data_IF_099822233476
#
_entry.id   IF_099822233476
#
_cell.length_a   1.000
_cell.length_b   1.000
_cell.length_c   1.000
_cell.angle_alpha   90.00
_cell.angle_beta   90.00
_cell.angle_gamma   90.00
#
_symmetry.space_group_name_H-M   'P 1'
#
loop_
_entity.id
_entity.type
_entity.pdbx_description
1 polymer ?
#
# COMPACT_ATOMS: atom_id res chain seq x y z
N UNK A 1 -10.56 14.80 51.51
CA UNK A 1 -10.35 13.92 50.85
C UNK A 1 -10.90 14.18 49.11
N UNK A 2 -12.08 15.07 48.64
CA UNK A 2 -12.44 14.99 47.70
C UNK A 2 -11.39 15.65 46.28
N UNK A 3 -10.48 16.15 47.11
CA UNK A 3 -9.27 17.02 45.52
C UNK A 3 -8.52 16.07 45.51
N UNK A 4 -8.25 15.13 46.54
CA UNK A 4 -7.03 14.09 45.94
C UNK A 4 -7.49 13.07 45.45
N UNK A 5 -8.78 12.52 45.40
CA UNK A 5 -9.53 11.81 44.92
C UNK A 5 -9.37 12.34 43.01
N UNK A 6 -9.67 13.45 43.09
CA UNK A 6 -9.89 14.37 41.64
C UNK A 6 -8.58 14.15 41.01
N UNK A 7 -7.33 14.83 41.91
CA UNK A 7 -5.59 14.03 41.47
C UNK A 7 -5.32 13.39 41.20
N UNK A 8 -5.30 12.33 41.67
CA UNK A 8 -5.69 11.28 41.31
C UNK A 8 -6.21 10.21 40.13
N UNK A 9 -7.31 11.13 39.73
CA UNK A 9 -7.65 10.46 38.45
C UNK A 9 -7.11 11.38 36.93
N UNK A 10 -6.38 12.81 37.64
CA UNK A 10 -6.07 13.57 36.45
C UNK A 10 -4.45 12.90 36.16
N UNK A 11 -4.00 12.33 37.08
CA UNK A 11 -2.69 11.62 37.06
C UNK A 11 -2.58 11.17 35.36
N UNK A 12 -3.33 9.52 34.95
CA UNK A 12 -3.21 9.04 33.54
C UNK A 12 -3.35 9.96 32.53
N UNK A 13 -3.83 10.91 32.55
CA UNK A 13 -4.05 12.05 31.82
C UNK A 13 -2.92 13.00 31.42
N UNK A 14 -2.15 13.45 32.59
CA UNK A 14 -1.03 13.89 32.69
C UNK A 14 0.36 13.48 31.93
N UNK A 15 0.25 12.07 32.27
CA UNK A 15 1.50 10.81 31.29
C UNK A 15 0.98 10.87 30.27
N UNK A 16 -0.20 11.67 29.53
CA UNK A 16 -0.86 10.99 28.21
C UNK A 16 -0.48 12.36 27.32
N UNK A 17 -0.39 13.36 27.98
CA UNK A 17 -0.44 14.75 27.74
C UNK A 17 0.89 14.91 27.12
N UNK A 18 1.96 15.03 27.06
CA UNK A 18 2.74 15.27 25.92
C UNK A 18 2.73 14.53 24.26
N UNK A 19 2.31 13.15 24.76
CA UNK A 19 2.24 12.30 23.87
C UNK A 19 0.63 12.55 22.83
N UNK A 20 -0.46 12.80 23.40
CA UNK A 20 -1.55 14.06 22.60
C UNK A 20 -1.36 15.19 22.30
N UNK A 21 -0.43 15.93 22.95
CA UNK A 21 -0.52 17.63 22.45
C UNK A 21 0.92 17.01 20.95
N UNK A 22 1.83 15.87 20.75
CA UNK A 22 2.43 15.55 19.41
C UNK A 22 1.29 15.21 18.82
N UNK A 23 0.73 14.70 18.96
CA UNK A 23 -0.54 14.00 18.04
C UNK A 23 -1.09 15.18 17.15
N UNK A 24 -1.93 16.02 18.35
CA UNK A 24 -2.92 17.07 17.86
C UNK A 24 -2.12 18.38 17.19
N UNK A 25 -0.28 18.69 17.38
CA UNK A 25 0.03 19.28 16.28
C UNK A 25 0.21 18.80 15.34
N UNK A 26 0.63 17.85 15.24
CA UNK A 26 1.82 16.80 14.04
C UNK A 26 1.12 15.67 13.22
N UNK A 27 -0.39 15.48 13.95
CA UNK A 27 -1.75 14.77 13.03
C UNK A 27 -2.66 15.50 12.71
N UNK A 28 -3.40 15.72 13.63
CA UNK A 28 -4.23 16.73 13.45
C UNK A 28 -4.68 17.94 13.24
N UNK A 29 -4.04 18.69 13.40
CA UNK A 29 -3.68 19.99 13.04
C UNK A 29 -3.44 19.55 11.68
N UNK A 30 -2.46 19.13 11.10
CA UNK A 30 -2.16 19.16 9.68
C UNK A 30 -3.10 18.52 8.63
N UNK A 31 -4.20 17.35 9.01
CA UNK A 31 -5.73 17.01 8.89
C UNK A 31 -6.44 18.03 8.62
N UNK A 32 -7.02 18.92 9.53
CA UNK A 32 -7.71 20.03 9.74
C UNK A 32 -7.80 20.75 8.80
N UNK A 33 -5.91 21.52 8.89
CA UNK A 33 -5.57 21.91 7.75
C UNK A 33 -5.52 21.86 6.18
N UNK A 34 -5.78 20.67 5.91
CA UNK A 34 -6.55 19.52 4.57
C UNK A 34 -7.57 20.32 4.15
N UNK A 35 -8.69 19.81 4.95
CA UNK A 35 -10.13 20.13 4.93
C UNK A 35 -10.33 21.40 4.66
N UNK A 36 -9.76 22.05 5.73
CA UNK A 36 -10.05 24.03 5.43
C UNK A 36 -9.35 24.27 4.09
N UNK A 37 -8.24 23.83 3.68
CA UNK A 37 -7.45 23.71 2.25
C UNK A 37 -8.32 23.61 1.23
N UNK A 38 -8.86 22.50 1.45
CA UNK A 38 -10.23 21.74 0.16
C UNK A 38 -11.12 22.65 -0.29
N UNK A 39 -11.85 23.31 1.01
CA UNK A 39 -12.73 24.48 0.77
C UNK A 39 -12.59 25.72 0.75
N UNK A 40 -11.44 26.19 0.25
CA UNK A 40 -10.48 27.27 0.46
C UNK A 40 -10.03 27.88 -0.99
N UNK A 41 -10.77 29.07 -1.56
CA UNK A 41 -9.85 29.37 -3.12
C UNK A 41 -8.43 30.19 -2.26
N UNK A 42 -7.61 29.19 -3.01
CA UNK A 42 -6.28 29.56 -2.45
C UNK A 42 -5.46 29.81 -3.59
N UNK A 43 -4.38 30.94 -3.91
CA UNK A 43 -3.53 31.47 -4.54
C UNK A 43 -2.54 30.54 -5.37
N UNK A 44 -2.04 31.01 -5.87
CA UNK A 44 -1.03 29.97 -6.91
C UNK A 44 0.54 30.03 -6.02
N UNK A 45 -0.03 31.29 -5.30
CA UNK A 45 1.27 31.18 -3.84
C UNK A 45 1.19 30.64 -3.17
N UNK A 46 0.10 30.03 -2.55
CA UNK A 46 -0.66 29.56 -1.73
C UNK A 46 -1.11 30.01 -0.40
N UNK A 47 -1.58 31.40 -0.78
CA UNK A 47 -2.39 32.38 0.32
C UNK A 47 -3.64 31.99 -0.11
N UNK A 48 -4.00 31.47 1.24
CA UNK A 48 -6.20 31.18 1.42
C UNK A 48 -6.65 32.61 1.38
N UNK A 49 -7.30 32.89 0.00
CA UNK A 49 -8.31 34.19 0.15
C UNK A 49 -9.70 34.39 0.56
N UNK A 50 -10.33 32.71 0.73
CA UNK A 50 -11.36 32.71 1.16
C UNK A 50 -12.16 31.64 1.10
N UNK A 51 -13.07 31.61 1.84
CA UNK A 51 -14.09 30.15 1.90
C UNK A 51 -14.89 30.15 0.12
N UNK A 52 -14.72 29.09 -0.22
CA UNK A 52 -15.42 28.44 -1.58
C UNK A 52 -16.29 27.10 -1.56
N UNK A 53 -16.33 26.61 -0.26
CA UNK A 53 -17.27 25.42 -0.02
C UNK A 53 -16.46 24.44 -0.62
N UNK A 54 -17.29 23.97 -1.99
CA UNK A 54 -17.70 23.03 -2.35
C UNK A 54 -16.72 23.01 -3.96
N UNK A 55 -16.57 24.36 -4.64
CA UNK A 55 -16.44 24.38 -5.78
C UNK A 55 -15.00 23.79 -5.84
N UNK A 56 -13.83 23.32 -5.34
CA UNK A 56 -12.75 22.58 -5.73
C UNK A 56 -13.18 21.24 -5.71
N UNK A 57 -14.11 20.41 -5.09
CA UNK A 57 -14.16 19.22 -5.43
C UNK A 57 -15.30 19.26 -7.10
N UNK A 58 -16.34 20.04 -7.25
CA UNK A 58 -16.59 20.06 -8.25
C UNK A 58 -16.01 20.29 -9.20
N UNK A 59 -14.37 21.10 -9.18
CA UNK A 59 -13.36 21.22 -10.52
C UNK A 59 -13.01 19.84 -10.62
N UNK A 60 -12.50 19.15 -10.00
CA UNK A 60 -11.65 17.70 -9.48
C UNK A 60 -12.44 16.80 -10.15
N UNK A 61 -14.29 16.79 -9.53
CA UNK A 61 -14.98 15.46 -10.26
C UNK A 61 -15.41 15.74 -11.82
N UNK A 62 -15.36 16.56 -12.01
CA UNK A 62 -15.93 17.20 -13.28
C UNK A 62 -14.78 17.09 -14.37
N UNK A 63 -13.52 17.06 -13.94
CA UNK A 63 -12.05 16.64 -14.23
C UNK A 63 -11.78 15.34 -15.39
N UNK A 64 -11.89 15.14 -17.01
CA UNK A 64 -11.67 14.11 -16.94
C UNK A 64 -10.41 12.94 -16.84
N UNK A 65 -9.48 13.88 -16.39
CA UNK A 65 -8.27 13.15 -15.71
C UNK A 65 -8.11 13.19 -14.60
N UNK A 66 -9.23 13.46 -13.58
CA UNK A 66 -9.74 12.69 -12.80
C UNK A 66 -10.00 11.37 -12.50
N UNK A 67 -11.21 11.22 -13.41
CA UNK A 67 -11.30 10.25 -13.46
C UNK A 67 -10.78 8.75 -14.07
N UNK A 68 -9.65 9.08 -15.02
CA UNK A 68 -8.63 8.24 -15.53
C UNK A 68 -7.79 7.55 -14.30
N UNK A 69 -7.56 9.34 -13.34
CA UNK A 69 -6.49 9.02 -11.91
C UNK A 69 -6.98 7.84 -11.24
N UNK A 70 -8.30 8.14 -11.01
CA UNK A 70 -9.07 7.65 -9.46
C UNK A 70 -9.00 5.96 -10.12
N UNK A 71 -9.74 5.88 -12.02
CA UNK A 71 -9.57 4.30 -12.30
C UNK A 71 -7.74 3.70 -12.29
N UNK A 72 -7.10 4.24 -12.18
CA UNK A 72 -5.85 3.50 -12.44
C UNK A 72 -5.48 3.55 -10.42
N UNK A 73 -5.51 4.53 -9.58
CA UNK A 73 -5.62 3.95 -8.06
C UNK A 73 -6.15 2.63 -7.73
N UNK A 74 -7.86 2.67 -8.32
CA UNK A 74 -7.98 1.17 -7.77
C UNK A 74 -7.55 -0.04 -8.38
N UNK A 75 -7.38 0.52 -9.89
CA UNK A 75 -6.56 -1.00 -10.53
C UNK A 75 -5.02 -1.14 -9.47
N UNK A 76 -4.54 -0.10 -9.83
CA UNK A 76 -3.41 -0.36 -8.90
C UNK A 76 -3.22 -0.89 -7.49
N UNK A 77 -4.03 -0.36 -6.65
CA UNK A 77 -4.16 -0.88 -5.04
C UNK A 77 -4.54 -2.12 -5.09
N UNK A 78 -6.09 -2.77 -6.26
CA UNK A 78 -6.69 -3.88 -6.08
C UNK A 78 -5.28 -4.94 -7.10
N UNK A 79 -4.76 -4.54 -7.73
CA UNK A 79 -3.66 -5.40 -8.07
C UNK A 79 -2.69 -5.80 -7.05
N UNK A 80 -1.94 -4.98 -6.65
CA UNK A 80 -0.64 -5.15 -6.12
C UNK A 80 -1.09 -5.65 -4.95
N UNK A 81 -2.51 -5.48 -4.36
CA UNK A 81 -2.94 -6.16 -2.55
C UNK A 81 -2.88 -7.43 -2.88
N UNK A 82 -4.38 -7.94 -3.72
CA UNK A 82 -4.48 -8.82 -4.12
C UNK A 82 -3.16 -10.08 -4.35
N UNK A 83 -2.71 -9.22 -5.26
CA UNK A 83 -1.57 -10.06 -5.83
C UNK A 83 -0.35 -10.29 -4.87
N UNK A 84 0.30 -9.56 -3.93
CA UNK A 84 0.90 -9.46 -3.18
C UNK A 84 -0.21 -10.47 -1.87
N UNK A 85 -1.13 -10.48 -1.93
CA UNK A 85 -1.59 -11.05 -0.55
C UNK A 85 -1.09 -12.66 -1.05
N UNK A 86 -1.72 -13.08 -2.06
CA UNK A 86 -1.74 -14.94 -2.74
C UNK A 86 -0.15 -15.36 -2.49
N UNK A 87 0.60 -14.32 -3.38
CA UNK A 87 2.08 -14.69 -3.49
C UNK A 87 2.38 -14.75 -1.76
N UNK A 88 2.16 -13.90 -1.24
CA UNK A 88 2.46 -13.51 0.20
C UNK A 88 2.34 -14.89 1.30
N UNK A 89 1.61 -15.27 0.92
CA UNK A 89 0.92 -16.26 1.67
C UNK A 89 1.59 -17.46 1.37
N UNK A 90 1.15 -17.67 0.16
CA UNK A 90 2.33 -19.18 -0.94
C UNK A 90 3.89 -18.89 -0.13
N UNK A 91 4.41 -17.91 -0.26
CA UNK A 91 5.82 -18.07 0.38
C UNK A 91 5.56 -18.02 1.84
N UNK A 92 4.67 -17.74 2.77
CA UNK A 92 4.59 -17.74 4.27
C UNK A 92 4.48 -19.17 4.61
N UNK A 93 3.70 -20.24 4.01
CA UNK A 93 3.40 -21.70 3.45
C UNK A 93 4.96 -22.22 3.54
N UNK A 94 6.18 -21.91 2.84
CA UNK A 94 6.67 -22.39 2.02
C UNK A 94 7.78 -22.30 2.99
N UNK A 95 8.01 -20.54 3.75
CA UNK A 95 9.00 -20.83 4.48
C UNK A 95 8.36 -21.08 6.09
N UNK A 96 7.33 -21.34 6.08
CA UNK A 96 7.08 -22.39 7.26
C UNK A 96 7.38 -23.41 7.54
N UNK A 97 7.50 -24.35 6.44
CA UNK A 97 8.35 -25.71 6.61
C UNK A 97 9.63 -25.61 7.11
N UNK A 98 10.43 -26.72 7.54
CA UNK A 98 11.54 -26.97 7.83
C UNK A 98 12.32 -26.96 6.42
N UNK A 99 13.18 -26.40 6.17
CA UNK A 99 14.38 -27.17 5.40
C UNK A 99 15.97 -26.68 5.22
N UNK A 100 16.77 -27.10 4.57
CA UNK A 100 18.44 -26.17 4.85
C UNK A 100 18.54 -25.16 4.80
N UNK A 101 18.27 -24.36 3.85
CA UNK A 101 18.65 -23.12 3.56
C UNK A 101 17.28 -22.15 4.05
N UNK A 102 16.70 -22.70 4.63
CA UNK A 102 15.15 -21.16 5.62
C UNK A 102 15.98 -20.01 5.29
N UNK A 103 16.91 -20.17 6.30
CA UNK A 103 17.41 -18.91 6.93
C UNK A 103 18.09 -17.57 5.58
N UNK A 104 18.60 -18.54 4.74
CA UNK A 104 18.80 -17.74 3.46
C UNK A 104 18.10 -17.34 2.63
N UNK A 105 17.21 -18.10 2.63
CA UNK A 105 15.75 -17.52 1.70
C UNK A 105 15.35 -16.68 2.52
N UNK A 106 15.11 -17.03 3.79
CA UNK A 106 14.35 -15.91 4.39
C UNK A 106 14.93 -14.01 4.03
N UNK A 107 16.61 -14.35 4.61
CA UNK A 107 17.05 -13.27 4.22
C UNK A 107 16.77 -12.46 2.65
N UNK A 108 16.93 -13.40 2.09
CA UNK A 108 16.83 -12.87 0.12
C UNK A 108 15.41 -12.19 0.09
N UNK A 109 14.31 -13.02 0.60
CA UNK A 109 12.90 -12.56 0.64
C UNK A 109 12.59 -10.90 1.33
N UNK A 110 13.54 -10.72 2.56
CA UNK A 110 13.40 -9.83 3.19
C UNK A 110 14.10 -8.71 2.55
N UNK A 111 15.04 -8.99 1.50
CA UNK A 111 15.91 -7.69 0.74
C UNK A 111 15.12 -6.52 -0.03
N UNK A 112 14.54 -6.89 -0.69
CA UNK A 112 13.38 -5.76 -1.62
C UNK A 112 12.58 -5.05 -0.02
N UNK A 113 12.00 -5.32 0.32
CA UNK A 113 11.54 -4.68 1.77
C UNK A 113 12.46 -3.83 2.43
N UNK A 114 13.31 -4.30 2.82
CA UNK A 114 14.71 -3.44 3.32
C UNK A 114 15.08 -2.56 2.94
N UNK A 115 15.21 -2.11 1.36
CA UNK A 115 15.66 -1.53 0.45
C UNK A 115 14.89 -0.20 0.58
N UNK A 116 15.29 1.09 -0.33
CA UNK A 116 14.47 2.63 -0.33
C UNK A 116 13.68 1.96 -1.89
N UNK A 117 12.31 2.42 -1.78
CA UNK A 117 11.14 2.24 -2.31
C UNK A 117 11.59 3.29 -3.84
N UNK A 118 12.34 4.18 -3.78
CA UNK A 118 12.75 5.02 -4.87
C UNK A 118 14.15 4.39 -5.32
N UNK A 119 15.44 3.57 -4.71
CA UNK A 119 16.05 2.72 -5.55
C UNK A 119 15.48 0.96 -5.78
N UNK A 120 14.78 0.90 -5.85
CA UNK A 120 13.90 -0.36 -5.92
C UNK A 120 13.63 0.11 -7.70
N UNK A 121 11.93 1.65 -7.57
CA UNK A 121 12.18 1.55 -8.94
C UNK A 121 12.73 2.25 -9.44
N UNK A 122 13.96 2.76 -9.34
CA UNK A 122 15.00 3.13 -10.18
C UNK A 122 16.10 1.91 -10.69
N UNK A 123 16.30 1.25 -9.93
CA UNK A 123 16.52 -0.43 -10.05
C UNK A 123 16.03 -0.91 -11.58
N UNK A 124 14.63 -0.94 -11.11
CA UNK A 124 14.10 -1.78 -12.29
C UNK A 124 13.61 -1.15 -13.25
N UNK A 125 13.36 0.28 -13.38
CA UNK A 125 13.62 1.03 -14.23
C UNK A 125 14.92 1.16 -15.60
N UNK A 126 15.71 0.79 -14.52
CA UNK A 126 17.02 0.50 -15.52
C UNK A 126 17.18 -1.23 -15.99
N UNK A 127 16.77 -1.54 -15.18
CA UNK A 127 16.45 -3.44 -15.78
C UNK A 127 15.79 -3.50 -17.25
N UNK A 128 14.88 -2.61 -17.23
CA UNK A 128 13.46 -2.65 -18.08
C UNK A 128 13.67 -1.71 -19.41
N UNK A 129 15.02 -0.64 -19.40
CA UNK A 129 15.53 0.23 -20.24
C UNK A 129 15.74 -1.03 -21.46
N UNK A 130 15.00 -0.47 -22.83
CA UNK A 130 15.16 -0.66 -24.18
C UNK A 130 16.97 -0.99 -24.61
N UNK A 131 17.75 0.29 -24.04
CA UNK A 131 18.96 0.11 -24.98
C UNK A 131 19.92 0.04 -24.04
N UNK A 132 20.27 -0.07 -22.78
CA UNK A 132 20.85 -0.31 -21.91
C UNK A 132 20.42 -1.47 -20.38
N UNK A 133 19.32 -2.16 -20.58
CA UNK A 133 18.67 -2.67 -19.59
C UNK A 133 19.35 -3.63 -19.16
N UNK A 134 19.85 -4.21 -18.35
CA UNK A 134 20.09 -5.56 -18.02
C UNK A 134 19.41 -7.06 -18.25
N UNK A 135 17.99 -6.44 -18.69
CA UNK A 135 17.00 -7.21 -19.21
C UNK A 135 17.38 -8.16 -20.32
N UNK A 136 17.96 -6.84 -21.66
CA UNK A 136 17.69 -7.06 -22.55
C UNK A 136 19.25 -7.89 -22.86
N UNK A 137 20.00 -7.18 -22.21
CA UNK A 137 21.65 -7.70 -22.04
C UNK A 137 21.81 -9.46 -21.69
N UNK A 138 21.31 -9.31 -20.60
CA UNK A 138 20.78 -10.82 -20.14
C UNK A 138 20.06 -11.78 -21.03
N UNK A 139 18.77 -11.76 -22.20
CA UNK A 139 18.26 -12.43 -22.46
C UNK A 139 18.91 -12.40 -24.35
N UNK A 140 19.29 -11.58 -24.64
CA UNK A 140 20.62 -11.43 -25.56
C UNK A 140 21.47 -12.12 -25.40
N UNK A 141 22.45 -12.47 -24.25
CA UNK A 141 23.76 -13.26 -23.75
C UNK A 141 23.11 -15.03 -23.96
N UNK A 142 22.06 -14.96 -23.31
CA UNK A 142 21.67 -16.37 -23.36
C UNK A 142 20.31 -17.03 -24.33
N UNK A 143 21.00 -15.54 -25.57
CA UNK A 143 20.15 -16.26 -27.65
C UNK A 143 18.95 -16.40 -27.27
N UNK A 144 18.18 -16.08 -26.10
CA UNK A 144 16.83 -15.78 -26.00
C UNK A 144 16.36 -14.76 -26.84
N UNK A 145 16.34 -13.99 -27.09
CA UNK A 145 16.27 -12.77 -27.93
C UNK A 145 17.54 -11.95 -28.46
N UNK A 146 17.28 -12.06 -30.53
CA UNK A 146 18.06 -11.23 -31.32
C UNK A 146 18.21 -10.13 -31.06
N UNK A 147 17.56 -9.29 -30.54
CA UNK A 147 17.99 -7.72 -30.22
C UNK A 147 16.94 -7.34 -29.27
N UNK A 148 17.26 -5.79 -29.10
CA UNK A 148 16.51 -5.16 -28.00
C UNK A 148 14.94 -4.86 -27.90
N UNK A 149 14.58 -5.76 -27.36
CA UNK A 149 13.16 -5.55 -26.86
C UNK A 149 12.80 -4.19 -26.49
N UNK A 150 11.62 -3.51 -26.70
CA UNK A 150 11.45 -2.16 -25.79
C UNK A 150 10.15 -2.71 -24.64
N UNK A 151 10.32 -3.31 -23.64
CA UNK A 151 9.54 -3.64 -22.49
C UNK A 151 8.17 -2.76 -22.28
N UNK A 152 8.05 -1.69 -22.28
CA UNK A 152 7.19 0.09 -22.33
C UNK A 152 7.14 0.35 -23.60
N UNK A 153 6.45 -0.20 -24.57
CA UNK A 153 6.34 0.65 -26.08
C UNK A 153 4.73 1.43 -25.58
N UNK A 154 4.04 1.00 -24.43
CA UNK A 154 2.93 1.76 -24.25
C UNK A 154 2.67 2.40 -22.58
N UNK A 155 2.27 3.30 -22.59
CA UNK A 155 1.55 3.67 -21.11
C UNK A 155 1.13 2.30 -20.01
N UNK A 156 -0.10 1.63 -21.13
CA UNK A 156 -0.07 0.84 -20.29
C UNK A 156 0.92 -0.53 -19.98
N UNK A 157 1.88 -0.54 -21.07
CA UNK A 157 3.00 -1.36 -20.32
C UNK A 157 3.83 -0.50 -19.21
N UNK A 158 4.15 0.68 -18.93
CA UNK A 158 4.90 1.24 -18.00
C UNK A 158 4.00 0.70 -16.88
N UNK A 159 2.91 1.14 -16.71
CA UNK A 159 1.68 0.80 -15.50
C UNK A 159 1.85 -0.63 -15.20
N UNK A 160 1.97 -1.25 -15.42
CA UNK A 160 1.89 -3.25 -15.60
C UNK A 160 3.17 -3.18 -15.12
N UNK A 161 4.41 -2.67 -14.84
CA UNK A 161 5.67 -3.13 -15.00
C UNK A 161 5.74 -2.09 -13.31
N UNK A 162 4.62 -1.01 -13.21
CA UNK A 162 4.67 -0.58 -11.58
C UNK A 162 3.86 -0.64 -11.14
N UNK A 163 2.93 -1.93 -11.55
CA UNK A 163 2.45 -2.92 -10.90
C UNK A 163 3.39 -4.28 -10.11
N UNK A 164 4.24 -4.43 -11.49
CA UNK A 164 5.03 -5.76 -10.85
C UNK A 164 5.31 -5.07 -9.70
N UNK A 165 6.25 -3.97 -10.08
CA UNK A 165 7.26 -3.46 -8.92
C UNK A 165 6.82 -2.99 -7.53
N UNK A 166 5.64 -2.86 -7.69
CA UNK A 166 4.73 -2.77 -6.07
C UNK A 166 4.45 -4.19 -5.60
N UNK A 167 4.16 -5.28 -6.06
CA UNK A 167 3.93 -6.37 -6.26
C UNK A 167 5.10 -7.03 -5.50
N UNK A 168 6.21 -6.93 -5.87
CA UNK A 168 7.81 -7.15 -5.42
C UNK A 168 8.17 -6.54 -4.33
N UNK A 169 8.13 -5.72 -4.58
CA UNK A 169 8.21 -4.90 -2.45
C UNK A 169 7.49 -5.26 -1.72
N UNK A 170 6.31 -5.13 -2.05
CA UNK A 170 5.25 -5.41 -0.86
C UNK A 170 5.00 -7.07 -0.62
N UNK A 171 4.97 -8.21 -1.44
CA UNK A 171 5.13 -9.28 -0.79
C UNK A 171 5.87 -9.74 0.35
N UNK A 172 7.24 -9.20 0.68
CA UNK A 172 7.93 -9.68 1.95
C UNK A 172 7.03 -9.09 2.95
N UNK A 173 6.48 -8.10 3.14
CA UNK A 173 6.11 -7.58 4.39
C UNK A 173 4.40 -9.01 4.57
N UNK A 174 3.72 -8.80 3.38
CA UNK A 174 2.28 -9.95 3.52
C UNK A 174 3.30 -11.39 4.21
N UNK A 175 4.25 -11.49 3.42
CA UNK A 175 5.01 -12.94 4.01
C UNK A 175 4.97 -13.21 5.27
N UNK A 176 5.72 -12.11 6.17
CA UNK A 176 6.28 -12.07 7.22
C UNK A 176 4.69 -11.93 8.51
N UNK A 177 4.41 -10.88 8.23
CA UNK A 177 3.23 -10.97 8.68
C UNK A 177 2.12 -12.44 8.88
N UNK A 178 2.07 -12.99 7.72
CA UNK A 178 1.23 -14.51 7.42
C UNK A 178 2.09 -15.16 8.05
N UNK A 179 3.18 -15.33 8.07
CA UNK A 179 4.44 -16.08 8.55
C UNK A 179 4.51 -16.28 10.26
N UNK A 180 4.35 -15.15 10.43
CA UNK A 180 4.23 -14.78 12.27
C UNK A 180 2.53 -15.99 12.82
N UNK A 181 1.39 -15.67 12.01
CA UNK A 181 0.61 -15.93 12.36
C UNK A 181 0.32 -17.70 12.05
N UNK A 182 1.16 -17.93 10.82
CA UNK A 182 1.30 -19.66 11.05
C UNK A 182 2.53 -20.32 11.71
N UNK A 183 3.24 -19.51 12.38
CA UNK A 183 3.77 -20.06 13.79
C UNK A 183 3.85 -19.51 15.28
N UNK A 184 2.47 -19.08 15.31
CA UNK A 184 1.36 -18.90 16.25
C UNK A 184 0.93 -20.40 16.41
N UNK A 185 0.13 -21.33 15.71
CA UNK A 185 -0.43 -21.93 15.25
C UNK A 185 -0.01 -23.29 15.89
N UNK A 186 -0.50 -24.19 17.02
CA UNK A 186 0.14 -25.25 18.25
C UNK A 186 -0.02 -26.20 17.04
N UNK A 187 0.97 -27.51 17.17
CA UNK A 187 1.12 -28.62 16.46
C UNK A 187 0.38 -29.60 16.71
N UNK A 188 -0.71 -29.29 17.80
CA UNK A 188 -1.83 -30.44 18.01
C UNK A 188 -2.89 -30.78 16.93
N UNK A 189 -2.83 -29.34 16.95
CA UNK A 189 -4.03 -28.81 16.11
C UNK A 189 -3.48 -30.01 14.29
N UNK A 190 -2.05 -30.21 14.16
CA UNK A 190 -2.11 -30.63 12.58
C UNK A 190 -1.78 -32.21 13.12
N UNK A 191 -1.20 -32.09 14.33
CA UNK A 191 -1.16 -33.87 14.86
C UNK A 191 -2.54 -34.32 14.97
N UNK A 192 -3.38 -34.07 15.64
CA UNK A 192 -4.93 -34.23 15.53
C UNK A 192 -5.32 -35.00 14.06
N UNK A 193 -5.51 -33.97 13.18
CA UNK A 193 -5.88 -33.45 11.78
C UNK A 193 -5.16 -35.06 11.69
N UNK A 194 -4.45 -35.59 10.96
CA UNK A 194 -2.90 -36.20 10.79
C UNK A 194 -3.71 -37.54 11.30
N UNK A 195 -4.30 -37.81 12.56
CA UNK A 195 -4.84 -39.20 12.99
C UNK A 195 -6.09 -39.35 12.30
N UNK A 196 -6.95 -38.09 12.03
CA UNK A 196 -8.09 -38.39 11.53
C UNK A 196 -7.89 -38.19 9.67
N UNK A 197 -6.88 -38.43 9.51
CA UNK A 197 -6.45 -38.99 8.24
C UNK A 197 -6.76 -37.85 7.05
N UNK A 198 -6.69 -36.71 7.74
CA UNK A 198 -7.00 -35.21 6.99
C UNK A 198 -5.71 -35.09 5.99
N UNK A 199 -5.43 -34.88 4.67
CA UNK A 199 -4.93 -35.08 4.06
C UNK A 199 -4.42 -32.97 3.18
N UNK A 200 -3.13 -33.05 3.01
CA UNK A 200 -3.01 -31.48 3.01
C UNK A 200 -3.65 -30.32 2.94
N UNK A 201 -4.42 -30.52 2.05
CA UNK A 201 -5.24 -29.45 1.26
C UNK A 201 -6.76 -29.04 2.50
N UNK A 202 -6.98 -30.30 3.01
CA UNK A 202 -7.96 -30.27 4.07
C UNK A 202 -7.60 -29.85 5.33
N UNK A 203 -6.25 -29.93 5.86
CA UNK A 203 -5.25 -28.74 6.82
C UNK A 203 -5.29 -27.82 6.51
N UNK A 204 -5.30 -27.47 4.66
CA UNK A 204 -4.64 -26.26 4.86
C UNK A 204 -6.15 -25.39 5.04
N UNK A 205 -7.12 -25.71 4.00
CA UNK A 205 -8.58 -24.70 4.18
C UNK A 205 -9.30 -25.18 5.84
N UNK A 206 -9.46 -25.97 5.94
CA UNK A 206 -9.90 -26.13 7.21
C UNK A 206 -9.56 -25.86 8.59
N UNK A 207 -7.95 -26.07 8.92
CA UNK A 207 -7.23 -25.28 9.71
C UNK A 207 -6.19 -24.37 10.01
N UNK A 208 -5.27 -24.35 8.67
CA UNK A 208 -4.30 -23.42 8.64
C UNK A 208 -4.99 -21.69 8.14
N UNK A 209 -5.80 -21.71 7.27
CA UNK A 209 -6.25 -20.42 6.39
C UNK A 209 -7.05 -20.11 7.58
N UNK A 210 -8.51 -20.59 8.07
CA UNK A 210 -8.94 -20.12 9.21
C UNK A 210 -8.65 -19.63 10.46
N UNK A 211 -7.18 -20.23 10.87
CA UNK A 211 -6.66 -19.76 12.28
C UNK A 211 -5.52 -18.87 11.98
N UNK A 212 -5.18 -18.66 10.71
CA UNK A 212 -4.07 -17.56 9.98
C UNK A 212 -5.27 -16.25 9.31
N UNK A 213 -6.32 -16.57 9.82
CA UNK A 213 -7.34 -15.29 8.90
C UNK A 213 -7.23 -13.82 9.72
N UNK A 214 -7.11 -13.90 10.94
CA UNK A 214 -6.52 -12.75 11.88
C UNK A 214 -5.76 -12.08 11.06
N UNK A 215 -4.17 -12.77 10.94
CA UNK A 215 -3.19 -12.39 10.35
C UNK A 215 -3.16 -11.81 9.23
N UNK A 216 -4.08 -12.64 8.01
CA UNK A 216 -4.38 -12.21 7.22
C UNK A 216 -4.89 -10.61 6.93
N UNK A 217 -5.86 -10.78 7.42
CA UNK A 217 -6.51 -9.52 7.58
C UNK A 217 -6.17 -8.15 7.99
N UNK A 218 -5.18 -8.35 8.94
CA UNK A 218 -4.44 -7.10 9.44
C UNK A 218 -3.57 -7.05 8.56
N UNK A 219 -2.59 -7.98 7.71
CA UNK A 219 -1.57 -7.45 6.98
C UNK A 219 -2.08 -7.08 5.61
N UNK A 220 -3.05 -7.23 5.14
CA UNK A 220 -3.85 -7.00 4.23
C UNK A 220 -4.57 -5.51 3.92
N UNK A 221 -5.22 -4.80 5.21
CA UNK A 221 -5.53 -3.67 5.49
C UNK A 221 -4.30 -2.86 5.41
N UNK A 222 -3.27 -3.52 6.46
CA UNK A 222 -2.21 -2.39 6.18
C UNK A 222 -1.46 -2.67 4.84
N UNK A 223 -1.64 -3.33 4.19
CA UNK A 223 -0.92 -3.47 2.76
C UNK A 223 -2.00 -2.45 1.92
N UNK A 224 -3.25 -2.69 1.69
CA UNK A 224 -4.04 -1.42 1.44
C UNK A 224 -4.03 -0.08 1.34
N UNK A 225 -2.90 0.08 2.73
CA UNK A 225 -2.94 1.49 3.43
C UNK A 225 -1.88 2.14 2.63
N UNK A 226 -0.86 1.50 2.33
CA UNK A 226 0.47 1.60 2.31
C UNK A 226 0.44 1.53 0.75
N UNK A 227 -0.05 0.62 0.17
CA UNK A 227 -0.51 0.06 -1.42
C UNK A 227 -0.76 2.08 -2.26
N UNK A 228 -1.87 2.36 -1.46
CA UNK A 228 -2.85 3.57 -1.90
C UNK A 228 -2.22 4.38 -2.00
N UNK A 229 -1.40 4.79 -0.41
CA UNK A 229 -0.50 5.86 -0.94
C UNK A 229 1.13 6.04 -1.35
N UNK A 230 1.16 4.55 -2.19
CA UNK A 230 2.27 4.81 -2.96
C UNK A 230 2.77 5.98 -3.84
N UNK A 231 3.85 6.65 -3.99
CA UNK A 231 4.08 7.78 -4.59
C UNK A 231 5.59 7.64 -5.19
N UNK A 232 6.76 7.14 -4.53
CA UNK A 232 7.63 6.73 -5.36
C UNK A 232 7.78 5.79 -6.47
N UNK A 233 7.00 4.57 -6.13
CA UNK A 233 7.88 3.73 -7.73
C UNK A 233 7.05 4.74 -9.02
N UNK A 234 6.17 5.19 -8.93
CA UNK A 234 5.29 5.65 -9.89
C UNK A 234 5.98 6.68 -10.37
N UNK A 235 6.48 7.84 -8.80
CA UNK A 235 7.16 8.95 -9.56
C UNK A 235 7.87 8.31 -10.42
N UNK A 236 8.80 7.43 -9.92
CA UNK A 236 10.23 7.26 -10.10
C UNK A 236 10.56 6.34 -11.58
N UNK A 237 9.55 5.71 -11.64
CA UNK A 237 9.59 5.14 -13.39
C UNK A 237 8.70 6.01 -14.47
N UNK A 238 8.07 6.61 -13.96
CA UNK A 238 6.95 7.60 -15.44
C UNK A 238 6.76 8.95 -14.91
N UNK A 239 6.58 9.36 -13.35
CA UNK A 239 5.90 10.69 -12.98
C UNK A 239 4.81 10.58 -13.61
N UNK A 240 4.22 9.83 -13.73
CA UNK A 240 2.02 9.70 -14.12
C UNK A 240 2.36 9.79 -15.32
N UNK A 241 3.63 10.21 -16.29
CA UNK A 241 3.42 10.51 -17.89
C UNK A 241 3.29 9.51 -19.02
N UNK A 242 3.03 9.32 -20.13
CA UNK A 242 2.36 10.38 -21.05
C UNK A 242 0.98 11.02 -20.11
N UNK A 243 0.63 11.58 -20.27
CA UNK A 243 -0.49 12.24 -20.12
C UNK A 243 -1.25 11.72 -18.85
N UNK A 244 -0.76 11.79 -18.01
CA UNK A 244 -1.72 11.53 -16.32
C UNK A 244 -1.90 9.91 -16.88
N UNK A 245 -1.91 9.17 -17.71
CA UNK A 245 -2.11 7.88 -18.10
C UNK A 245 -1.46 6.52 -17.04
N UNK A 246 -0.25 7.30 -16.38
CA UNK A 246 0.00 6.24 -14.62
C UNK A 246 -0.12 6.91 -13.65
N UNK A 247 -0.40 8.14 -13.53
CA UNK A 247 -0.67 8.96 -12.35
C UNK A 247 -1.70 7.94 -11.57
N UNK A 248 -1.73 7.89 -10.66
CA UNK A 248 -2.48 7.59 -9.30
C UNK A 248 -3.06 8.97 -8.35
N UNK A 249 -3.82 9.11 -7.59
CA UNK A 249 -4.21 9.80 -6.86
C UNK A 249 -2.97 10.79 -5.86
N UNK A 250 -1.87 9.80 -5.78
CA UNK A 250 -0.65 10.29 -4.84
C UNK A 250 -0.01 10.98 -5.74
N UNK A 251 -0.04 11.06 -6.46
CA UNK A 251 0.99 11.43 -8.19
C UNK A 251 0.26 12.62 -8.27
N UNK A 252 -0.98 12.52 -8.69
CA UNK A 252 -1.73 13.64 -9.40
C UNK A 252 -1.96 14.46 -8.44
N UNK A 253 -2.36 14.77 -7.09
CA UNK A 253 -2.42 15.43 -6.27
C UNK A 253 -1.03 16.45 -6.26
N UNK A 254 -0.06 15.26 -5.90
CA UNK A 254 1.55 16.44 -6.14
C UNK A 254 1.73 16.95 -6.71
N UNK A 255 1.09 16.24 -8.15
CA UNK A 255 1.17 17.54 -9.49
C UNK A 255 0.49 18.69 -9.62
N UNK A 256 -0.57 18.87 -9.02
CA UNK A 256 -1.63 19.76 -8.64
C UNK A 256 -1.13 20.98 -7.60
N UNK A 257 -0.83 20.21 -6.57
CA UNK A 257 -0.05 21.10 -5.48
C UNK A 257 1.31 21.78 -6.24
N UNK A 258 2.26 21.20 -6.54
CA UNK A 258 3.63 21.56 -6.49
C UNK A 258 3.53 22.09 -8.40
N UNK A 259 3.24 21.71 -9.18
CA UNK A 259 3.52 22.07 -10.29
C UNK A 259 1.83 22.71 -11.10
N UNK A 260 1.07 22.82 -10.72
CA UNK A 260 0.39 23.67 -11.46
C UNK A 260 -0.77 24.63 -10.48
N UNK A 261 0.17 25.00 -9.18
CA UNK A 261 -0.48 25.80 -8.00
C UNK A 261 -1.29 25.52 -7.83
N UNK A 262 -1.93 24.81 -7.68
CA UNK A 262 -3.69 24.36 -7.44
C UNK A 262 -3.67 23.58 -6.28
N UNK A 263 -3.46 24.44 -5.13
CA UNK A 263 -3.60 23.69 -3.61
C UNK A 263 -4.83 23.07 -3.53
N UNK A 264 -5.88 24.17 -3.20
CA UNK A 264 -7.19 24.24 -3.06
C UNK A 264 -7.66 22.37 -3.64
N UNK A 265 -7.59 22.12 -5.51
CA UNK A 265 -8.42 21.06 -5.74
C UNK A 265 -6.98 19.69 -5.56
N UNK A 266 -5.80 20.30 -4.99
CA UNK A 266 -5.12 19.26 -4.59
C UNK A 266 -4.90 18.78 -3.25
N UNK A 267 -5.84 19.78 -2.24
CA UNK A 267 -6.39 19.22 -1.26
C UNK A 267 -7.54 18.91 -0.92
N UNK A 268 -8.53 18.77 -1.24
CA UNK A 268 -9.44 18.29 -2.20
C UNK A 268 -9.60 17.12 -2.38
N UNK A 269 -8.26 16.71 -3.92
CA UNK A 269 -8.33 15.03 -4.30
C UNK A 269 -8.08 14.38 -2.73
N UNK A 270 -6.72 14.89 -1.69
CA UNK A 270 -6.71 14.44 -0.80
C UNK A 270 -7.68 14.12 0.14
N UNK A 271 -8.84 14.62 0.59
CA UNK A 271 -10.01 14.48 1.35
C UNK A 271 -10.63 13.42 0.23
N UNK A 272 -10.51 13.26 -0.77
CA UNK A 272 -11.54 12.27 -1.92
C UNK A 272 -10.71 10.91 -1.35
N UNK A 273 -9.37 10.97 -1.47
CA UNK A 273 -8.44 9.73 -1.36
C UNK A 273 -8.86 9.51 -0.04
N UNK A 274 -8.65 10.30 0.84
CA UNK A 274 -8.86 9.72 2.47
C UNK A 274 -10.26 9.17 2.54
N UNK A 275 -11.49 9.39 1.78
CA UNK A 275 -12.62 8.49 2.33
C UNK A 275 -12.46 7.49 1.57
N UNK A 276 -12.29 7.11 0.34
CA UNK A 276 -12.23 6.32 -0.52
C UNK A 276 -11.24 5.23 0.42
N UNK A 277 -10.16 5.53 0.73
CA UNK A 277 -8.99 4.40 1.59
C UNK A 277 -9.85 3.88 2.95
N UNK A 278 -10.68 5.04 3.81
CA UNK A 278 -11.48 4.71 4.49
C UNK A 278 -12.76 4.12 4.60
N UNK A 279 -13.76 3.79 3.13
CA UNK A 279 -14.09 3.02 3.11
C UNK A 279 -13.94 1.72 2.59
N UNK A 280 -12.66 2.11 1.80
CA UNK A 280 -11.99 0.52 1.15
C UNK A 280 -11.33 -0.56 2.30
N UNK A 281 -11.06 -0.03 3.16
CA UNK A 281 -10.37 -0.61 4.54
C UNK A 281 -11.37 -0.83 5.47
N UNK A 282 -12.28 -0.08 5.72
CA UNK A 282 -13.65 -0.41 6.46
C UNK A 282 -14.39 -1.62 6.26
N UNK A 283 -14.97 -1.44 4.28
CA UNK A 283 -15.66 -2.23 3.98
C UNK A 283 -14.92 -3.61 4.07
N UNK A 284 -13.95 -3.48 3.73
CA UNK A 284 -12.62 -5.05 3.97
C UNK A 284 -12.63 -5.44 5.36
N UNK A 285 -12.24 -4.64 6.32
CA UNK A 285 -12.59 -5.17 7.70
C UNK A 285 -13.57 -5.59 8.43
N UNK A 286 -15.03 -5.20 8.00
CA UNK A 286 -16.04 -5.68 8.63
C UNK A 286 -16.55 -6.95 7.71
N UNK A 287 -16.28 -6.77 6.20
CA UNK A 287 -16.11 -8.69 5.45
C UNK A 287 -15.36 -9.28 6.20
N UNK A 288 -13.87 -8.87 6.37
CA UNK A 288 -13.29 -10.18 6.83
C UNK A 288 -13.82 -10.28 8.58
N UNK A 289 -13.96 -9.89 9.57
CA UNK A 289 -14.33 -10.46 10.70
C UNK A 289 -15.81 -10.62 10.96
N UNK A 290 -16.40 -10.05 10.50
CA UNK A 290 -17.98 -10.98 10.32
C UNK A 290 -18.41 -12.47 10.25
N UNK A 291 -16.97 -13.06 9.04
CA UNK A 291 -16.73 -14.48 9.40
C UNK A 291 -15.85 -15.05 10.32
N UNK A 292 -16.00 -14.36 11.31
CA UNK A 292 -15.23 -15.19 12.67
C UNK A 292 -16.69 -15.30 13.68
N UNK A 293 -17.38 -14.32 13.69
CA UNK A 293 -19.09 -15.18 14.59
C UNK A 293 -19.51 -16.42 14.05
N UNK A 294 -19.13 -16.59 12.49
CA UNK A 294 -20.04 -17.48 12.40
C UNK A 294 -19.47 -18.83 12.38
#
# INVERSE_FOLDING_TARGET
MKKKKTLAALEPYLWLLPSILLMTIFILFPIFEVFRTSMSEVSKAGLVKGFCGFDNFAKVLRGSTFKLVLKNTLVWTIAVVVISTVFGFILALVLNNKFRFRKAVRAIVVFPWATSLIIQAGVWKFIIDKDYGALNTLLMKIGLISSPVNWTPTPQAYFAWEIFVGIFVTVPFVTFCVLSGLQSIDNSYYEAATVDGANYWQKLFKITLPLVKSSLTVSTVLNIIYVFNSFPIIWTITKGDPASRTDTLVTYLYKLAFYKGKSGEAAAVSVIGFLILCLCASIYMVVSLRKEEE
#
